data_IF_888052960455
#
_entry.id   IF_888052960455
#
_cell.length_a   1.000
_cell.length_b   1.000
_cell.length_c   1.000
_cell.angle_alpha   90.00
_cell.angle_beta   90.00
_cell.angle_gamma   90.00
#
_symmetry.space_group_name_H-M   'P 1'
#
loop_
_entity.id
_entity.type
_entity.pdbx_description
1 polymer ?
#
# COMPACT_ATOMS: atom_id res chain seq x y z
N UNK A 1 -20.84 -46.23 -33.06
CA UNK A 1 -21.07 -45.31 -32.24
C UNK A 1 -20.13 -44.33 -31.24
N UNK A 2 -19.25 -43.93 -32.37
CA UNK A 2 -18.19 -43.61 -31.46
C UNK A 2 -17.46 -41.91 -31.87
N UNK A 3 -18.28 -41.70 -33.06
CA UNK A 3 -18.67 -40.23 -33.93
C UNK A 3 -19.25 -39.48 -32.64
N UNK A 4 -20.00 -39.29 -32.24
CA UNK A 4 -20.84 -38.04 -31.35
C UNK A 4 -20.31 -37.88 -29.62
N UNK A 5 -19.16 -38.41 -29.33
CA UNK A 5 -18.47 -37.98 -28.14
C UNK A 5 -17.51 -36.88 -28.30
N UNK A 6 -17.07 -36.84 -29.86
CA UNK A 6 -15.99 -35.68 -29.95
C UNK A 6 -16.49 -34.64 -29.67
N UNK A 7 -17.68 -33.75 -29.98
CA UNK A 7 -17.90 -33.02 -29.94
C UNK A 7 -18.38 -32.54 -28.87
N UNK A 8 -19.14 -33.55 -27.90
CA UNK A 8 -19.54 -33.13 -26.50
C UNK A 8 -18.23 -32.96 -25.65
N UNK A 9 -17.30 -33.64 -26.02
CA UNK A 9 -15.62 -33.12 -24.69
C UNK A 9 -15.14 -31.78 -25.18
N UNK A 10 -15.13 -31.17 -26.89
CA UNK A 10 -15.24 -30.04 -26.67
C UNK A 10 -15.74 -29.08 -26.39
N UNK A 11 -17.00 -29.00 -26.43
CA UNK A 11 -17.93 -27.90 -25.42
C UNK A 11 -18.04 -27.28 -23.96
N UNK A 12 -17.61 -29.11 -23.57
CA UNK A 12 -16.82 -28.90 -22.14
C UNK A 12 -15.42 -27.94 -22.12
N UNK A 13 -14.66 -28.01 -22.82
CA UNK A 13 -13.49 -27.02 -22.65
C UNK A 13 -13.86 -25.34 -22.70
N UNK A 14 -14.87 -25.58 -22.97
CA UNK A 14 -15.44 -23.63 -23.32
C UNK A 14 -15.57 -23.17 -21.68
N UNK A 15 -16.36 -24.31 -21.20
CA UNK A 15 -17.16 -23.77 -19.58
C UNK A 15 -16.00 -23.30 -18.84
N UNK A 16 -14.88 -23.09 -19.12
CA UNK A 16 -14.09 -22.51 -17.78
C UNK A 16 -14.36 -20.75 -17.79
N UNK A 17 -15.05 -20.47 -18.27
CA UNK A 17 -15.38 -19.02 -17.94
C UNK A 17 -16.14 -18.32 -17.41
N UNK A 18 -15.45 -18.81 -16.39
CA UNK A 18 -16.18 -18.05 -14.68
C UNK A 18 -15.28 -17.90 -13.75
N UNK A 19 -14.19 -16.80 -14.04
CA UNK A 19 -12.94 -16.27 -12.60
C UNK A 19 -12.94 -14.96 -13.01
N UNK A 20 -14.33 -14.03 -13.41
CA UNK A 20 -13.78 -12.19 -13.76
C UNK A 20 -13.85 -11.61 -12.21
N UNK A 21 -14.51 -12.93 -10.71
CA UNK A 21 -14.89 -12.18 -9.98
C UNK A 21 -13.59 -12.09 -8.95
N UNK A 22 -12.21 -11.95 -9.48
CA UNK A 22 -11.46 -12.07 -8.40
C UNK A 22 -10.73 -10.59 -8.29
N UNK A 23 -11.06 -9.85 -9.66
CA UNK A 23 -10.82 -8.36 -9.72
C UNK A 23 -11.71 -7.15 -8.76
N UNK A 24 -12.71 -7.60 -8.99
CA UNK A 24 -13.65 -6.82 -8.36
C UNK A 24 -14.03 -6.82 -6.42
N UNK A 25 -12.99 -7.40 -5.97
CA UNK A 25 -13.09 -7.26 -4.58
C UNK A 25 -11.77 -7.32 -3.73
N UNK A 26 -10.77 -6.58 -4.46
CA UNK A 26 -9.38 -6.04 -4.24
C UNK A 26 -10.21 -4.53 -3.42
N UNK A 27 -9.30 -4.36 -2.37
CA UNK A 27 -9.48 -3.18 -1.91
C UNK A 27 -7.97 -2.33 -2.27
N UNK A 28 -7.25 -1.53 -3.43
CA UNK A 28 -6.53 -1.36 -3.62
C UNK A 28 -5.84 -0.24 -2.43
N UNK A 29 -4.25 -0.72 -1.88
CA UNK A 29 -4.22 0.35 -0.89
C UNK A 29 -2.89 0.94 -1.43
N UNK A 30 -2.98 2.36 -1.75
CA UNK A 30 -1.98 3.02 -2.37
C UNK A 30 -0.98 3.82 -1.48
N UNK A 31 -1.66 3.91 0.10
CA UNK A 31 -0.41 4.64 0.82
C UNK A 31 -0.60 4.11 2.41
N UNK A 32 0.62 3.77 3.25
CA UNK A 32 0.13 3.61 4.65
C UNK A 32 0.62 4.56 5.03
N UNK A 33 -0.17 4.92 6.20
CA UNK A 33 0.73 5.65 7.44
C UNK A 33 0.90 4.78 8.73
N UNK A 34 2.15 5.28 9.34
CA UNK A 34 2.51 4.18 10.36
C UNK A 34 2.93 4.85 11.89
N UNK A 35 2.42 5.14 13.05
CA UNK A 35 2.89 5.41 14.02
C UNK A 35 2.82 3.89 15.37
N UNK A 36 4.00 4.15 15.66
CA UNK A 36 4.37 2.88 16.84
C UNK A 36 4.37 3.42 17.85
N UNK A 37 4.50 4.42 18.54
CA UNK A 37 4.18 4.90 19.65
C UNK A 37 4.07 4.09 20.89
N UNK A 38 2.55 3.86 20.65
CA UNK A 38 2.07 2.78 21.52
C UNK A 38 1.61 1.16 21.02
N UNK A 39 2.54 0.56 20.67
CA UNK A 39 1.56 0.08 19.15
C UNK A 39 1.27 0.09 18.10
N UNK A 40 1.28 -0.31 17.62
CA UNK A 40 0.77 0.18 15.60
C UNK A 40 -0.55 0.71 15.51
N UNK A 41 -0.44 2.17 15.44
CA UNK A 41 -1.61 2.94 14.87
C UNK A 41 -1.32 3.28 12.94
N UNK A 42 -2.06 2.44 12.20
CA UNK A 42 -2.38 2.25 10.78
C UNK A 42 -3.40 3.46 9.93
N UNK A 43 -3.03 4.39 9.43
CA UNK A 43 -4.39 4.42 8.54
C UNK A 43 -3.72 4.16 6.74
N UNK A 44 -4.86 3.59 5.85
CA UNK A 44 -4.67 3.20 5.13
C UNK A 44 -5.44 4.62 3.73
N UNK A 45 -4.82 4.53 3.06
CA UNK A 45 -5.58 5.20 1.49
C UNK A 45 -6.04 4.35 0.84
N UNK A 46 -7.40 3.72 0.09
CA UNK A 46 -7.68 3.00 -0.78
C UNK A 46 -8.32 3.25 -1.25
N UNK A 47 -7.61 3.39 -2.65
CA UNK A 47 -8.12 3.41 -4.08
C UNK A 47 -9.72 3.29 -4.34
N UNK A 48 -10.60 4.75 -4.76
CA UNK A 48 -11.59 4.37 -5.11
C UNK A 48 -12.00 4.33 -6.77
N UNK A 49 -12.06 2.94 -6.48
CA UNK A 49 -12.59 2.48 -8.08
C UNK A 49 -13.91 3.19 -8.75
N UNK A 50 -15.00 3.55 -8.31
CA UNK A 50 -15.85 4.32 -8.37
C UNK A 50 -15.51 5.41 -9.50
N UNK A 51 -14.31 6.05 -9.24
CA UNK A 51 -14.01 7.39 -9.59
C UNK A 51 -13.05 6.77 -10.85
N UNK A 52 -13.68 7.25 -12.12
CA UNK A 52 -12.91 7.11 -13.50
C UNK A 52 -11.57 7.86 -13.76
N UNK A 53 -11.43 8.85 -12.81
CA UNK A 53 -10.11 9.60 -12.81
C UNK A 53 -8.98 9.01 -11.60
N UNK A 54 -9.11 8.24 -11.31
CA UNK A 54 -8.92 7.07 -10.12
C UNK A 54 -8.16 7.97 -8.86
N UNK A 55 -8.51 9.37 -8.70
CA UNK A 55 -7.91 10.64 -8.07
C UNK A 55 -8.39 10.42 -6.68
N UNK A 56 -9.76 9.56 -6.29
CA UNK A 56 -10.48 9.10 -4.77
C UNK A 56 -9.60 8.32 -4.55
N UNK A 57 -9.39 8.63 -2.75
CA UNK A 57 -9.00 8.01 -2.18
C UNK A 57 -9.97 7.24 -0.62
N UNK A 58 -10.55 6.22 -0.38
CA UNK A 58 -11.16 6.42 0.90
C UNK A 58 -10.01 5.90 2.29
N UNK A 59 -10.19 6.62 2.90
CA UNK A 59 -9.19 6.86 4.25
C UNK A 59 -10.09 5.40 5.12
N UNK A 60 -9.14 4.66 5.64
CA UNK A 60 -10.04 3.86 6.91
C UNK A 60 -8.23 3.74 7.62
N UNK A 61 -8.69 3.56 9.15
CA UNK A 61 -7.70 3.41 10.28
C UNK A 61 -7.95 2.41 11.21
N UNK A 62 -7.22 1.42 12.04
CA UNK A 62 -7.01 0.79 12.62
C UNK A 62 -6.07 0.54 13.65
N UNK A 63 -5.93 -0.07 14.95
CA UNK A 63 -4.45 -0.10 15.86
C UNK A 63 -4.47 -1.55 16.03
N UNK A 64 -3.34 -2.06 16.46
CA UNK A 64 -2.88 -3.38 16.63
C UNK A 64 -1.24 -3.09 17.32
N UNK A 65 -0.96 -4.63 17.75
CA UNK A 65 0.22 -4.49 18.72
C UNK A 65 1.20 -5.00 17.45
N UNK A 66 0.80 -5.57 16.93
CA UNK A 66 1.98 -5.99 15.42
C UNK A 66 1.39 -5.30 13.93
N UNK A 67 2.31 -4.77 12.98
CA UNK A 67 1.85 -4.58 11.62
C UNK A 67 1.24 -5.53 11.32
N UNK A 68 1.11 -6.94 11.15
CA UNK A 68 -0.09 -8.25 10.31
C UNK A 68 -1.47 -8.00 11.49
N UNK A 69 -1.63 -7.80 12.81
CA UNK A 69 -3.02 -7.46 13.39
C UNK A 69 -3.45 -6.11 12.92
N UNK A 70 -2.71 -5.26 13.20
CA UNK A 70 -3.14 -3.93 12.51
C UNK A 70 -3.70 -3.74 11.07
N UNK A 71 -3.10 -4.59 10.07
CA UNK A 71 -3.84 -4.66 8.92
C UNK A 71 -4.77 -5.57 8.97
N UNK A 72 -4.74 -6.68 9.73
CA UNK A 72 -5.98 -7.96 10.07
C UNK A 72 -7.13 -7.05 10.58
N UNK A 73 -7.38 -6.10 11.58
CA UNK A 73 -8.00 -5.17 11.92
C UNK A 73 -8.38 -4.46 11.18
N UNK A 74 -7.82 -3.67 10.26
CA UNK A 74 -8.68 -2.78 9.49
C UNK A 74 -9.06 -3.54 8.55
N UNK A 75 -8.60 -4.37 7.65
CA UNK A 75 -9.08 -5.27 6.50
C UNK A 75 -10.77 -6.04 7.25
N UNK A 76 -10.97 -6.00 8.29
CA UNK A 76 -12.07 -7.07 9.21
C UNK A 76 -13.50 -5.42 8.52
N UNK A 77 -13.09 -4.48 8.85
CA UNK A 77 -13.50 -2.92 8.56
C UNK A 77 -13.58 -2.66 7.39
N UNK A 78 -13.29 -3.16 5.91
CA UNK A 78 -13.17 -3.07 4.70
C UNK A 78 -13.95 -4.12 3.82
N UNK A 79 -14.36 -4.15 2.47
CA UNK A 79 -15.50 -5.15 1.91
C UNK A 79 -15.01 -5.78 1.28
N UNK A 80 -13.69 -5.75 0.43
CA UNK A 80 -12.36 -6.46 0.02
C UNK A 80 -11.61 -6.95 0.67
N UNK A 81 -10.61 -7.73 0.24
CA UNK A 81 -8.99 -8.43 0.40
C UNK A 81 -8.54 -7.30 0.26
N UNK A 82 -7.39 -6.33 1.30
CA UNK A 82 -7.04 -5.60 1.14
C UNK A 82 -5.39 -6.13 0.15
N UNK A 83 -5.39 -5.40 -0.81
CA UNK A 83 -4.22 -5.74 -1.68
C UNK A 83 -2.88 -4.55 -1.66
N UNK A 84 -1.71 -4.72 -1.43
CA UNK A 84 -0.81 -4.34 -1.05
C UNK A 84 0.07 -3.71 -2.45
N UNK A 85 -0.40 -4.69 -3.34
CA UNK A 85 0.57 -4.61 -4.37
C UNK A 85 0.82 -3.26 -5.41
N UNK A 86 0.06 -2.10 -4.96
CA UNK A 86 -0.22 -1.25 -5.68
C UNK A 86 0.46 -0.28 -4.55
N UNK A 87 1.12 -0.68 -3.57
CA UNK A 87 0.99 0.64 -2.68
C UNK A 87 1.96 1.54 -3.34
N UNK A 88 2.20 2.89 -3.19
CA UNK A 88 2.84 3.73 -3.47
C UNK A 88 3.86 4.45 -2.54
N UNK A 89 3.20 4.37 -0.97
CA UNK A 89 4.25 5.27 -0.10
C UNK A 89 3.87 4.32 1.05
N UNK A 90 4.88 4.43 2.07
CA UNK A 90 4.31 4.45 3.44
C UNK A 90 5.21 4.89 4.48
N UNK A 91 4.34 6.13 4.88
CA UNK A 91 4.69 7.22 5.84
C UNK A 91 4.78 6.60 6.81
N UNK A 92 6.32 6.76 7.68
CA UNK A 92 6.54 6.20 9.15
C UNK A 92 6.21 7.64 10.14
N UNK A 93 6.37 7.16 11.23
CA UNK A 93 6.66 8.54 12.09
C UNK A 93 8.10 8.99 12.34
N UNK A 94 8.25 10.69 12.64
CA UNK A 94 9.58 11.08 12.14
C UNK A 94 10.55 10.11 13.50
N UNK A 95 10.01 9.35 14.24
CA UNK A 95 10.77 8.70 15.39
C UNK A 95 10.24 7.25 15.72
N UNK A 96 9.88 7.00 14.08
CA UNK A 96 9.60 5.45 13.78
C UNK A 96 11.08 4.69 13.76
N UNK A 97 11.05 4.19 15.30
CA UNK A 97 12.48 3.17 15.61
C UNK A 97 12.24 1.28 15.27
N UNK A 98 10.98 0.83 14.46
CA UNK A 98 10.65 -0.85 14.38
C UNK A 98 10.89 -0.68 12.81
N UNK A 99 11.68 -0.09 12.14
CA UNK A 99 11.82 -0.73 11.15
C UNK A 99 12.13 -2.45 10.68
N UNK A 100 12.76 -3.37 12.03
CA UNK A 100 12.75 -4.83 11.46
C UNK A 100 11.08 -5.62 11.38
N UNK A 101 10.49 -4.47 12.23
CA UNK A 101 8.99 -5.18 12.20
C UNK A 101 8.31 -5.02 10.68
N UNK A 102 8.91 -3.97 10.36
CA UNK A 102 8.28 -3.33 9.04
C UNK A 102 8.62 -4.19 7.91
N UNK A 103 10.30 -4.57 7.63
CA UNK A 103 11.07 -5.21 6.96
C UNK A 103 10.47 -6.95 7.23
N UNK A 104 10.60 -7.23 8.37
CA UNK A 104 10.03 -8.62 8.62
C UNK A 104 8.53 -8.68 8.27
N UNK A 105 7.44 -7.89 8.26
CA UNK A 105 6.95 -7.96 7.61
C UNK A 105 6.65 -7.70 5.95
N UNK A 106 7.69 -7.31 5.84
CA UNK A 106 7.41 -6.74 4.12
C UNK A 106 8.32 -8.21 3.23
N UNK A 107 8.91 -8.71 3.95
CA UNK A 107 9.66 -10.31 3.43
C UNK A 107 8.82 -11.27 3.79
N UNK A 108 7.41 -11.10 4.38
CA UNK A 108 6.68 -12.56 3.96
C UNK A 108 5.65 -12.01 3.66
N UNK A 109 5.50 -11.07 3.05
CA UNK A 109 4.27 -10.24 2.41
C UNK A 109 4.75 -10.07 1.03
N UNK A 110 5.30 -11.08 0.39
CA UNK A 110 5.40 -11.05 -1.34
C UNK A 110 4.38 -10.05 -2.22
N UNK A 111 3.18 -9.54 -1.75
CA UNK A 111 2.38 -8.66 -2.26
C UNK A 111 2.89 -7.71 -1.87
N UNK A 112 3.57 -6.60 -0.56
CA UNK A 112 3.70 -5.66 -0.84
C UNK A 112 4.73 -4.96 -1.75
N UNK A 113 3.93 -3.80 -2.26
CA UNK A 113 4.83 -3.48 -3.22
C UNK A 113 6.25 -3.13 -2.80
N UNK A 114 7.42 -3.85 -3.45
CA UNK A 114 8.88 -2.93 -3.07
C UNK A 114 9.32 -1.82 -3.19
N UNK A 115 8.74 -1.69 -4.47
CA UNK A 115 9.19 0.15 -5.19
C UNK A 115 8.28 1.13 -4.47
N UNK A 116 7.00 0.82 -3.29
CA UNK A 116 6.71 1.23 -2.11
C UNK A 116 7.89 2.75 -1.79
N UNK A 117 7.78 4.00 -1.54
CA UNK A 117 8.50 4.97 -1.35
C UNK A 117 8.20 4.90 0.18
N UNK A 118 9.50 5.27 1.12
CA UNK A 118 9.25 5.53 2.43
C UNK A 118 9.70 6.87 2.74
N UNK A 119 8.51 7.42 3.56
CA UNK A 119 9.02 9.16 4.35
C UNK A 119 8.66 8.89 5.60
N UNK A 120 9.01 9.75 6.08
CA UNK A 120 9.15 10.22 7.27
C UNK A 120 8.09 11.22 7.92
N UNK A 121 7.25 11.50 8.93
CA UNK A 121 6.19 12.50 9.22
C UNK A 121 5.91 12.79 10.42
N UNK A 122 5.68 13.94 11.12
CA UNK A 122 5.31 13.78 12.26
C UNK A 122 3.69 13.57 12.85
N UNK A 123 2.92 13.60 11.69
CA UNK A 123 1.44 13.30 11.92
C UNK A 123 1.28 12.20 10.52
N UNK A 124 1.84 10.89 10.04
CA UNK A 124 1.58 9.99 9.19
C UNK A 124 -0.10 10.08 8.84
N UNK A 125 -0.82 10.12 9.27
CA UNK A 125 -1.95 9.56 9.35
C UNK A 125 -2.67 11.26 8.16
N UNK A 126 -2.30 12.05 9.00
CA UNK A 126 -2.27 13.28 8.33
C UNK A 126 -1.92 13.55 7.13
N UNK A 127 -1.01 13.24 6.63
CA UNK A 127 -0.44 13.07 5.42
C UNK A 127 -0.87 12.42 4.26
N UNK A 128 -1.75 11.31 5.01
CA UNK A 128 -2.15 9.83 4.52
C UNK A 128 -3.57 10.87 3.53
N UNK A 129 -4.08 11.63 4.38
CA UNK A 129 -5.81 11.82 4.35
C UNK A 129 -5.76 13.13 3.27
N UNK A 130 -4.64 14.02 3.23
CA UNK A 130 -4.25 14.46 3.12
C UNK A 130 -4.33 14.76 1.35
N UNK A 131 -4.32 15.86 0.59
CA UNK A 131 -4.24 16.31 -0.80
C UNK A 131 -3.01 17.43 -1.35
N UNK A 132 -2.00 17.16 -2.51
CA UNK A 132 -1.81 18.23 -3.21
C UNK A 132 -1.98 18.46 -4.56
N UNK A 133 -2.67 19.90 -4.14
CA UNK A 133 -3.55 20.45 -5.25
C UNK A 133 -4.86 19.25 -5.78
N UNK A 134 -4.61 18.79 -6.91
CA UNK A 134 -5.42 17.74 -7.02
C UNK A 134 -4.95 16.26 -7.05
N UNK A 135 -3.70 15.89 -6.62
CA UNK A 135 -3.08 14.72 -6.70
C UNK A 135 -3.58 14.03 -5.02
N UNK A 136 -3.41 12.68 -4.90
CA UNK A 136 -3.77 12.24 -3.16
C UNK A 136 -2.17 12.23 -2.63
N UNK A 137 -2.20 12.01 -1.63
CA UNK A 137 -0.85 11.99 -0.74
C UNK A 137 0.27 10.90 -1.56
N UNK A 138 -0.15 9.51 -1.89
CA UNK A 138 0.54 8.85 -2.10
C UNK A 138 0.72 9.19 -3.88
N UNK A 139 0.20 9.57 -4.88
CA UNK A 139 0.62 10.08 -6.28
C UNK A 139 1.13 10.99 -6.13
N UNK A 140 1.46 12.00 -5.32
CA UNK A 140 2.45 13.27 -5.37
C UNK A 140 3.46 12.27 -4.42
N UNK A 141 3.58 11.85 -3.61
CA UNK A 141 5.08 11.45 -2.61
C UNK A 141 5.50 10.33 -4.01
N UNK A 142 5.13 9.22 -4.89
CA UNK A 142 5.47 8.81 -5.70
C UNK A 142 6.30 9.70 -6.58
N UNK A 143 5.53 10.72 -7.58
CA UNK A 143 5.83 11.00 -8.49
C UNK A 143 6.98 11.63 -7.97
N UNK A 144 6.81 12.59 -7.04
CA UNK A 144 8.24 13.33 -6.93
C UNK A 144 9.44 12.20 -6.59
N UNK A 145 9.34 11.34 -5.99
CA UNK A 145 10.59 10.27 -6.19
C UNK A 145 11.25 10.12 -7.60
N UNK A 146 9.93 10.05 -8.90
CA UNK A 146 10.67 9.52 -10.41
C UNK A 146 11.82 10.33 -11.03
N UNK A 147 12.19 11.53 -10.02
CA UNK A 147 13.06 12.39 -11.05
C UNK A 147 14.08 13.19 -9.87
N UNK A 148 14.04 12.08 -8.39
CA UNK A 148 14.93 12.16 -7.59
C UNK A 148 15.55 10.83 -6.65
N UNK A 149 16.25 10.45 -6.04
CA UNK A 149 16.28 9.40 -5.15
C UNK A 149 15.83 9.07 -4.57
N UNK A 150 15.22 8.03 -4.48
CA UNK A 150 13.62 7.21 -3.66
C UNK A 150 14.57 6.79 -2.59
N UNK A 151 14.24 6.71 -1.76
CA UNK A 151 14.10 5.72 -1.02
C UNK A 151 12.69 4.90 -0.82
N UNK A 152 12.82 3.29 -1.62
CA UNK A 152 11.95 2.45 -1.47
C UNK A 152 12.31 1.47 -0.69
N UNK A 153 11.17 0.51 -0.60
CA UNK A 153 10.94 -0.48 0.37
C UNK A 153 12.15 -1.42 0.31
N UNK A 154 12.46 -1.78 -0.78
CA UNK A 154 13.57 -2.83 -1.37
C UNK A 154 15.10 -1.72 -0.92
N UNK A 155 15.45 -0.78 -1.08
CA UNK A 155 16.70 0.16 -0.55
C UNK A 155 16.36 0.07 1.35
N UNK A 156 15.35 -0.32 1.68
CA UNK A 156 15.32 0.05 2.73
C UNK A 156 15.84 -1.51 3.45
N UNK A 157 15.35 -2.76 2.68
CA UNK A 157 15.72 -3.68 3.57
C UNK A 157 17.23 -4.06 2.87
N UNK A 158 17.42 -3.79 1.96
CA UNK A 158 19.13 -3.91 1.49
C UNK A 158 19.64 -3.01 2.22
N UNK A 159 19.35 -1.53 2.82
CA UNK A 159 20.56 -1.53 3.58
C UNK A 159 20.61 -1.64 5.20
N UNK A 160 19.22 -2.17 5.18
CA UNK A 160 19.35 -3.03 7.08
C UNK A 160 20.12 -4.05 6.78
N UNK A 161 19.90 -5.35 6.14
CA UNK A 161 20.49 -6.24 5.77
C UNK A 161 21.55 -6.12 5.86
N UNK A 162 22.29 -4.78 5.56
CA UNK A 162 23.87 -4.67 5.33
C UNK A 162 24.88 -3.78 6.60
N UNK A 163 23.75 -3.28 7.44
CA UNK A 163 23.82 -2.31 8.19
C UNK A 163 24.65 -0.98 7.65
N UNK A 164 23.93 -0.90 6.56
CA UNK A 164 24.05 0.91 5.90
C UNK A 164 23.28 1.73 5.87
N UNK A 165 23.62 3.16 6.82
CA UNK A 165 23.14 4.00 6.92
C UNK A 165 22.31 4.36 5.89
N UNK A 166 21.69 5.17 6.01
CA UNK A 166 20.24 5.44 4.64
C UNK A 166 19.73 6.72 5.68
N UNK A 167 19.46 7.75 4.21
CA UNK A 167 18.56 9.49 5.33
C UNK A 167 17.32 8.42 4.69
N UNK A 168 15.62 8.74 5.28
CA UNK A 168 14.73 8.91 4.72
C UNK A 168 14.38 10.23 4.69
N UNK A 169 13.68 10.82 3.86
CA UNK A 169 13.54 12.21 3.62
C UNK A 169 12.15 12.03 4.09
N UNK A 170 11.70 13.66 4.51
CA UNK A 170 10.33 14.01 5.31
C UNK A 170 9.88 14.85 4.64
N UNK A 171 8.48 14.27 5.15
CA UNK A 171 7.43 15.10 4.34
C UNK A 171 6.62 15.67 5.38
N UNK A 172 6.18 17.04 5.65
CA UNK A 172 5.24 18.05 6.03
C UNK A 172 4.08 18.40 5.19
N UNK A 173 3.01 19.54 6.27
CA UNK A 173 2.20 20.17 5.48
C UNK A 173 2.45 21.32 5.90
N UNK A 174 2.90 22.23 4.41
CA UNK A 174 3.11 23.89 4.59
C UNK A 174 1.94 24.69 3.63
N UNK A 175 0.74 25.32 4.70
CA UNK A 175 0.10 26.31 3.72
C UNK A 175 -1.01 25.23 2.89
N UNK A 176 -1.44 23.84 3.53
CA UNK A 176 -2.23 23.08 2.71
C UNK A 176 -1.52 22.36 1.74
N UNK A 177 -0.04 22.21 1.44
CA UNK A 177 0.33 22.25 0.24
C UNK A 177 1.71 20.92 1.01
N UNK A 178 1.74 19.77 0.17
CA UNK A 178 3.23 18.41 0.84
C UNK A 178 4.18 18.72 -0.21
N UNK A 179 4.78 19.20 1.36
CA UNK A 179 6.57 19.77 0.93
C UNK A 179 7.43 18.35 1.51
N UNK A 180 8.57 17.91 0.95
CA UNK A 180 9.44 17.15 1.05
C UNK A 180 10.88 17.35 1.19
N UNK A 181 11.35 17.22 2.22
CA UNK A 181 12.62 17.31 2.39
C UNK A 181 13.69 16.48 2.28
#
# INVERSE_FOLDING_TARGET
>A
MIKIFIPIFIVLLFTGCKNVRELENRDYVMAIGINDENGYDMTMAIADLTDEDNKKENITSGKGKSLKETIDNINIKTKGNMYLGHNKAIIVSENFNNYEELINYASKNIELSRDSVIVKAKNPSEIVSNKNDNDSASSYIYSYFDRTVKVDLDKLMDSYNNNRKIIIPTVSIENNKLIIQ
#
